data_IF_766996722531
#
_entry.id   IF_766996722531
#
_cell.length_a   1.000
_cell.length_b   1.000
_cell.length_c   1.000
_cell.angle_alpha   90.00
_cell.angle_beta   90.00
_cell.angle_gamma   90.00
#
_symmetry.space_group_name_H-M   'P 1'
#
loop_
_entity.id
_entity.type
_entity.pdbx_description
1 polymer ?
#
# COMPACT_ATOMS: atom_id res chain seq x y z
N UNK A 1 23.12 6.48 -6.92
CA UNK A 1 22.78 6.84 -5.08
C UNK A 1 22.17 5.67 -4.66
N UNK A 2 23.47 5.00 -3.98
CA UNK A 2 22.72 3.49 -2.96
C UNK A 2 22.16 3.75 -2.10
N UNK A 3 21.63 2.92 -1.42
CA UNK A 3 21.02 2.86 0.09
C UNK A 3 22.14 3.14 0.86
N UNK A 4 22.86 2.26 0.77
CA UNK A 4 24.07 2.68 1.79
C UNK A 4 24.54 4.38 1.82
N UNK A 5 24.58 4.79 0.46
CA UNK A 5 25.02 6.02 0.58
C UNK A 5 23.95 7.00 1.28
N UNK A 6 22.57 6.85 0.73
CA UNK A 6 21.46 7.50 1.23
C UNK A 6 20.92 7.51 3.02
N UNK A 7 21.69 6.41 3.45
CA UNK A 7 21.62 6.44 5.01
C UNK A 7 23.27 7.12 5.89
N UNK A 8 23.70 7.43 4.93
CA UNK A 8 24.79 8.21 5.52
C UNK A 8 24.55 9.65 5.64
N UNK A 9 23.47 10.30 4.87
CA UNK A 9 23.00 11.47 4.96
C UNK A 9 22.24 12.02 6.22
N UNK A 10 22.19 13.34 6.86
CA UNK A 10 21.54 13.24 7.69
C UNK A 10 19.89 12.92 7.34
N UNK A 11 19.23 12.86 8.40
CA UNK A 11 17.85 12.20 8.69
C UNK A 11 17.27 13.28 8.04
N UNK A 12 17.66 15.02 8.15
CA UNK A 12 16.83 15.37 8.00
C UNK A 12 16.82 15.75 6.44
N UNK A 13 17.52 15.20 5.77
CA UNK A 13 17.73 15.22 4.23
C UNK A 13 17.30 14.23 3.91
N UNK A 14 17.63 12.83 3.97
CA UNK A 14 17.24 11.26 4.20
C UNK A 14 16.34 11.04 3.82
N UNK A 15 15.05 11.45 4.57
CA UNK A 15 13.50 11.24 4.61
C UNK A 15 13.08 11.92 3.39
N UNK A 16 13.29 12.84 2.99
CA UNK A 16 12.89 13.74 1.80
C UNK A 16 13.16 13.29 0.24
N UNK A 17 14.08 12.20 0.88
CA UNK A 17 14.47 11.59 -0.81
C UNK A 17 14.17 9.96 -0.50
N UNK A 18 13.55 9.70 -1.90
CA UNK A 18 12.95 8.08 -2.29
C UNK A 18 14.42 7.83 -3.40
N UNK A 19 14.55 6.38 -3.11
CA UNK A 19 15.45 5.92 -4.40
C UNK A 19 14.75 5.22 -5.98
N UNK A 20 14.94 5.71 -6.84
CA UNK A 20 13.94 5.20 -7.94
C UNK A 20 14.99 4.58 -9.13
N UNK A 21 15.52 3.17 -8.25
CA UNK A 21 16.08 3.04 -9.65
C UNK A 21 17.79 3.64 -9.44
N UNK A 22 17.96 3.57 -8.35
CA UNK A 22 19.31 4.13 -7.67
C UNK A 22 19.43 5.56 -8.18
N UNK A 23 18.17 6.68 -8.55
CA UNK A 23 18.39 7.68 -8.53
C UNK A 23 17.35 8.40 -7.73
N UNK A 24 18.53 9.35 -7.17
CA UNK A 24 17.57 10.32 -5.68
C UNK A 24 16.60 10.85 -6.17
N UNK A 25 15.22 10.93 -5.90
CA UNK A 25 14.01 11.93 -6.20
C UNK A 25 13.76 12.55 -4.87
N UNK A 26 14.04 13.88 -4.88
CA UNK A 26 12.79 15.03 -4.00
C UNK A 26 11.55 14.52 -4.03
N UNK A 27 10.78 14.20 -2.60
CA UNK A 27 9.68 13.95 -2.54
C UNK A 27 9.13 14.79 -0.97
N UNK A 28 9.77 15.87 -0.90
CA UNK A 28 9.42 16.91 0.14
C UNK A 28 8.05 17.22 0.61
N UNK A 29 7.09 17.68 -0.86
CA UNK A 29 5.82 18.02 -1.08
C UNK A 29 5.05 16.39 -0.86
N UNK A 30 4.95 15.48 -1.10
CA UNK A 30 4.81 13.89 -1.09
C UNK A 30 4.65 13.89 0.62
N UNK A 31 5.99 13.87 1.60
CA UNK A 31 6.03 13.74 2.93
C UNK A 31 5.73 15.23 3.56
N UNK A 32 5.34 16.09 3.38
CA UNK A 32 5.30 17.08 3.71
C UNK A 32 3.42 17.14 3.95
N UNK A 33 3.18 16.87 3.18
CA UNK A 33 1.48 16.32 2.81
C UNK A 33 1.05 15.38 3.49
N UNK A 34 2.02 14.15 4.24
CA UNK A 34 1.46 12.82 4.48
C UNK A 34 1.68 13.54 6.21
N UNK A 35 2.71 14.74 6.15
CA UNK A 35 2.45 15.75 7.86
C UNK A 35 1.47 16.64 7.41
N UNK A 36 0.81 16.49 6.81
CA UNK A 36 -0.61 17.12 6.73
C UNK A 36 -1.77 16.56 7.42
N UNK A 37 -3.23 17.00 7.63
CA UNK A 37 -4.23 16.93 8.32
C UNK A 37 -4.23 15.79 9.09
N UNK A 38 -4.73 15.68 9.85
CA UNK A 38 -4.47 14.45 11.37
C UNK A 38 -5.16 13.26 10.86
N UNK A 39 -6.32 13.61 9.98
CA UNK A 39 -7.19 12.71 9.32
C UNK A 39 -6.44 11.07 8.54
N UNK A 40 -5.45 12.16 7.93
CA UNK A 40 -4.77 10.92 6.87
C UNK A 40 -4.04 9.85 7.69
N UNK A 41 -2.96 10.16 8.67
CA UNK A 41 -2.55 9.58 9.96
C UNK A 41 -3.38 8.72 10.54
N UNK A 42 -4.21 9.61 11.61
CA UNK A 42 -5.54 8.95 12.00
C UNK A 42 -5.84 7.58 10.93
N UNK A 43 -7.22 7.84 9.87
CA UNK A 43 -7.09 6.67 9.12
C UNK A 43 -6.56 5.86 8.55
N UNK A 44 -5.18 5.73 8.55
CA UNK A 44 -3.80 5.01 7.97
C UNK A 44 -4.08 4.39 9.17
N UNK A 45 -3.85 4.35 10.14
CA UNK A 45 -3.46 3.24 11.71
C UNK A 45 -4.77 3.17 12.12
N UNK A 46 -6.11 3.25 12.11
CA UNK A 46 -6.71 2.78 12.54
C UNK A 46 -7.49 1.39 11.55
N UNK A 47 -6.86 1.75 9.97
CA UNK A 47 -7.22 0.51 9.08
C UNK A 47 -5.61 -0.10 9.13
N UNK A 48 -4.58 -0.37 9.33
CA UNK A 48 -3.63 -0.74 9.84
C UNK A 48 -3.50 -1.46 11.39
N UNK A 49 -4.29 -0.97 12.16
CA UNK A 49 -5.39 -2.02 13.49
C UNK A 49 -6.04 -2.78 12.90
N UNK A 50 -6.71 -2.51 12.27
CA UNK A 50 -8.43 -3.38 11.52
C UNK A 50 -7.68 -4.59 10.85
N UNK A 51 -6.72 -4.32 10.07
CA UNK A 51 -6.19 -5.51 9.74
C UNK A 51 -5.32 -6.31 9.97
N UNK A 52 -4.58 -5.71 11.01
CA UNK A 52 -3.66 -6.42 12.38
C UNK A 52 -4.72 -6.92 13.11
N UNK A 53 -5.86 -6.91 13.56
CA UNK A 53 -7.03 -7.08 14.37
C UNK A 53 -7.01 -8.66 13.23
N UNK A 54 -7.40 -8.19 12.62
CA UNK A 54 -8.22 -9.39 11.31
C UNK A 54 -7.38 -10.50 10.97
N UNK A 55 -6.32 -10.20 11.08
CA UNK A 55 -4.97 -10.96 10.90
C UNK A 55 -4.52 -12.23 11.56
N UNK A 56 -4.61 -11.23 13.10
CA UNK A 56 -4.63 -12.32 14.07
C UNK A 56 -5.73 -13.28 14.46
N UNK A 57 -6.87 -13.14 14.20
CA UNK A 57 -7.87 -14.00 14.03
C UNK A 57 -8.12 -15.12 12.62
N UNK A 58 -7.68 -14.57 11.82
CA UNK A 58 -7.37 -15.16 10.34
C UNK A 58 -6.33 -16.89 11.02
N UNK A 59 -5.00 -15.61 11.50
CA UNK A 59 -3.74 -17.15 12.11
C UNK A 59 -4.40 -18.36 12.94
N UNK A 60 -5.34 -17.63 13.84
CA UNK A 60 -6.07 -18.63 15.15
C UNK A 60 -6.62 -19.72 14.67
N UNK A 61 -7.43 -19.38 13.56
CA UNK A 61 -8.27 -20.51 12.39
C UNK A 61 -7.00 -21.13 11.54
N UNK A 62 -5.95 -20.72 11.14
CA UNK A 62 -5.15 -21.73 10.06
C UNK A 62 -3.65 -21.48 10.69
N UNK A 63 -3.17 -22.85 10.96
CA UNK A 63 -1.73 -23.05 11.50
C UNK A 63 -0.58 -22.78 9.95
N UNK A 64 -0.77 -22.85 9.07
CA UNK A 64 -0.31 -22.67 7.64
C UNK A 64 0.34 -21.84 7.02
N UNK A 65 -0.43 -20.27 7.49
CA UNK A 65 -0.18 -19.52 6.96
C UNK A 65 0.46 -17.96 8.15
N UNK A 66 1.06 -17.33 7.81
CA UNK A 66 1.44 -16.33 9.17
C UNK A 66 1.47 -14.86 8.16
N UNK A 67 0.46 -14.23 8.86
CA UNK A 67 0.62 -12.60 8.13
C UNK A 67 1.31 -11.97 9.03
N UNK A 68 1.56 -10.96 9.04
CA UNK A 68 2.27 -8.84 9.63
C UNK A 68 1.75 -8.53 8.81
N UNK A 69 0.84 -7.03 9.69
CA UNK A 69 0.33 -5.85 9.18
C UNK A 69 1.60 -4.92 9.30
N UNK A 70 2.23 -3.94 8.50
CA UNK A 70 2.60 -3.10 9.20
C UNK A 70 2.15 -1.34 8.52
N UNK A 71 2.47 -0.55 8.93
CA UNK A 71 2.13 1.07 8.75
C UNK A 71 3.65 2.03 8.74
N UNK A 72 3.50 2.34 7.30
CA UNK A 72 4.53 4.00 7.04
C UNK A 72 5.55 3.01 7.00
N UNK A 73 6.44 1.64 6.59
CA UNK A 73 7.64 0.88 6.27
C UNK A 73 7.57 0.90 4.74
N UNK A 74 9.13 1.00 4.63
CA UNK A 74 9.88 0.93 3.06
C UNK A 74 9.75 -0.48 2.73
N UNK A 75 8.80 -0.55 1.61
CA UNK A 75 9.02 -1.65 0.83
C UNK A 75 9.79 -1.87 -0.65
N UNK A 76 10.92 -2.62 -0.13
CA UNK A 76 12.24 -2.56 -1.48
C UNK A 76 11.28 -3.38 -2.72
N UNK A 77 11.43 -2.81 -4.05
CA UNK A 77 10.97 -3.04 -4.80
C UNK A 77 12.44 -3.96 -5.87
N UNK A 78 13.34 -3.83 -5.53
CA UNK A 78 14.59 -3.89 -6.23
C UNK A 78 15.39 -4.72 -4.83
N UNK A 79 16.09 -6.04 -5.79
CA UNK A 79 17.07 -6.62 -4.49
C UNK A 79 18.32 -5.84 -3.69
N UNK A 80 18.61 -5.04 -4.93
CA UNK A 80 19.45 -4.37 -4.19
C UNK A 80 19.55 -2.96 -3.53
N UNK A 81 18.02 -2.92 -2.88
CA UNK A 81 17.91 -1.52 -2.66
C UNK A 81 17.60 0.26 -3.23
N UNK A 82 17.49 -0.44 -4.36
CA UNK A 82 18.18 1.05 -5.71
C UNK A 82 16.64 1.19 -5.58
N UNK A 83 15.13 0.89 -4.94
CA UNK A 83 13.97 1.30 -6.06
C UNK A 83 13.18 0.80 -4.50
N UNK A 84 12.32 1.93 -3.61
CA UNK A 84 11.50 1.35 -2.92
C UNK A 84 10.70 2.61 -2.98
N UNK A 85 9.09 2.39 -2.36
CA UNK A 85 7.89 3.00 -2.14
C UNK A 85 7.46 3.00 -0.14
N UNK A 86 6.83 3.73 0.34
CA UNK A 86 6.41 4.09 1.68
C UNK A 86 5.16 3.85 1.34
N UNK A 87 4.26 2.85 1.66
CA UNK A 87 3.12 2.55 1.89
C UNK A 87 2.48 3.09 3.10
N UNK A 88 1.08 3.48 3.03
CA UNK A 88 0.07 4.18 4.66
C UNK A 88 0.15 2.85 5.22
N UNK A 89 -0.13 1.76 4.57
CA UNK A 89 -0.27 0.33 5.49
C UNK A 89 0.38 -0.44 4.59
N UNK A 90 0.46 -1.80 4.91
CA UNK A 90 0.56 -3.20 4.54
C UNK A 90 0.07 -4.27 4.95
N UNK A 91 0.22 -5.44 4.40
CA UNK A 91 0.52 -6.71 4.57
C UNK A 91 1.20 -7.82 3.96
N UNK A 92 2.16 -8.05 4.65
CA UNK A 92 3.48 -9.07 4.59
C UNK A 92 2.79 -10.35 5.09
N UNK A 93 3.81 -11.27 4.37
CA UNK A 93 4.36 -12.42 5.38
C UNK A 93 5.32 -12.43 6.60
N UNK A 94 5.00 -13.02 7.16
CA UNK A 94 5.91 -13.23 8.56
C UNK A 94 7.50 -13.25 7.98
N UNK A 95 8.10 -12.56 8.25
CA UNK A 95 9.43 -12.52 8.19
C UNK A 95 10.49 -13.51 8.54
N UNK A 96 11.48 -14.32 8.25
CA UNK A 96 12.22 -14.80 9.73
C UNK A 96 12.94 -14.78 10.43
N UNK A 97 13.47 -13.41 10.19
CA UNK A 97 14.01 -12.65 11.37
C UNK A 97 13.90 -10.74 11.71
N UNK A 98 13.77 -11.07 13.02
CA UNK A 98 12.91 -9.69 13.77
C UNK A 98 13.08 -8.40 13.17
N UNK A 99 14.21 -8.12 11.81
CA UNK A 99 14.97 -6.85 11.44
C UNK A 99 14.87 -7.09 10.36
N UNK A 100 14.52 -7.97 9.21
CA UNK A 100 14.53 -8.40 7.82
C UNK A 100 13.75 -6.99 7.20
N UNK A 101 14.14 -6.33 6.24
CA UNK A 101 13.69 -6.05 5.50
C UNK A 101 12.50 -5.99 4.34
N UNK A 102 11.45 -5.35 4.19
CA UNK A 102 10.41 -5.94 3.50
C UNK A 102 10.53 -5.93 1.67
N UNK A 103 10.51 -6.56 1.24
CA UNK A 103 10.67 -6.88 -0.05
C UNK A 103 9.40 -6.61 -0.91
N UNK A 104 9.13 -6.75 -2.13
CA UNK A 104 7.41 -6.91 -2.72
C UNK A 104 7.61 -8.37 -2.96
N UNK A 105 8.37 -9.03 -2.98
CA UNK A 105 8.30 -10.92 -2.78
C UNK A 105 7.55 -11.19 -1.54
N UNK A 106 7.89 -10.51 -0.29
CA UNK A 106 7.19 -11.05 0.83
C UNK A 106 5.56 -9.97 0.79
N UNK A 107 5.65 -9.27 0.05
CA UNK A 107 3.98 -8.32 0.04
C UNK A 107 3.09 -8.77 -0.41
N UNK A 108 1.82 -8.86 0.28
CA UNK A 108 0.11 -9.39 -0.42
C UNK A 108 -0.28 -8.66 -0.63
N UNK A 109 -0.18 -7.45 -0.06
CA UNK A 109 -1.13 -5.70 0.06
C UNK A 109 -0.34 -4.61 0.44
N UNK A 110 -0.39 -3.73 -0.67
CA UNK A 110 -0.18 -1.93 -0.07
C UNK A 110 -1.58 -1.37 0.23
N UNK A 111 -1.20 -0.48 0.84
CA UNK A 111 -2.63 0.91 0.89
C UNK A 111 -2.35 1.91 0.94
N UNK A 112 -2.73 2.82 -0.01
CA UNK A 112 -2.62 4.42 0.30
C UNK A 112 -3.73 5.07 0.52
N UNK A 113 -3.92 6.11 1.53
CA UNK A 113 -4.67 6.80 1.83
C UNK A 113 -4.93 7.86 1.32
N UNK A 114 -5.75 8.38 0.19
CA UNK A 114 -5.75 9.25 -0.46
C UNK A 114 -6.21 10.30 0.28
N UNK A 115 -5.41 11.49 -0.13
CA UNK A 115 -5.75 12.90 0.35
C UNK A 115 -5.75 14.04 -0.52
N UNK A 116 -6.44 14.93 -0.61
CA UNK A 116 -6.85 15.56 -1.49
C UNK A 116 -5.55 16.60 -2.32
N UNK A 117 -4.50 16.39 -1.81
CA UNK A 117 -3.30 16.60 -2.51
C UNK A 117 -2.85 15.55 -3.30
N UNK A 118 -3.09 14.02 -3.29
CA UNK A 118 -2.63 13.45 -4.26
C UNK A 118 -3.16 13.39 -5.24
N UNK A 119 -2.37 13.89 -6.25
CA UNK A 119 -2.94 14.09 -7.80
C UNK A 119 -3.14 12.80 -8.61
N UNK A 120 -3.75 12.62 -9.37
CA UNK A 120 -4.49 11.49 -10.07
C UNK A 120 -3.16 10.37 -10.69
N UNK A 121 -2.07 11.72 -11.41
CA UNK A 121 -1.10 10.88 -12.27
C UNK A 121 0.29 11.12 -11.05
N UNK A 122 -0.16 11.04 -9.98
CA UNK A 122 0.94 10.90 -8.38
C UNK A 122 0.29 9.19 -8.13
N UNK A 123 -0.36 9.06 -7.49
CA UNK A 123 -1.25 8.04 -6.88
C UNK A 123 -1.13 7.09 -8.41
N UNK A 124 -1.32 7.04 -9.47
CA UNK A 124 -1.42 6.24 -10.76
C UNK A 124 0.51 5.57 -11.06
N UNK A 125 1.32 6.67 -10.85
CA UNK A 125 2.49 6.50 -10.70
C UNK A 125 3.55 5.26 -10.21
N UNK A 126 2.52 5.53 -8.72
CA UNK A 126 3.07 4.34 -7.46
C UNK A 126 2.22 3.28 -7.50
N UNK A 127 0.99 3.57 -8.12
CA UNK A 127 -0.08 2.11 -8.58
C UNK A 127 1.13 1.01 -9.42
N UNK A 128 1.43 1.67 -10.86
CA UNK A 128 2.45 1.08 -11.31
C UNK A 128 3.34 0.44 -11.05
N UNK A 129 4.20 0.98 -10.05
CA UNK A 129 5.60 0.87 -9.40
C UNK A 129 5.47 -0.18 -8.64
N UNK A 130 4.38 -0.68 -7.84
CA UNK A 130 3.81 -1.59 -6.92
C UNK A 130 3.47 -2.79 -7.82
N UNK A 131 2.82 -2.72 -9.12
CA UNK A 131 2.22 -3.47 -9.83
C UNK A 131 3.75 -3.97 -10.99
N UNK A 132 4.28 -3.62 -11.28
CA UNK A 132 5.50 -3.61 -11.52
C UNK A 132 6.48 -4.65 -11.12
N UNK A 133 6.40 -4.67 -9.30
CA UNK A 133 6.90 -5.18 -8.02
C UNK A 133 6.59 -6.14 -8.51
N UNK A 134 5.05 -6.62 -8.75
CA UNK A 134 4.36 -7.84 -8.64
C UNK A 134 3.45 -8.23 -7.45
N UNK A 135 3.77 -7.00 -6.38
CA UNK A 135 2.79 -7.44 -5.26
C UNK A 135 0.99 -7.37 -5.62
N UNK A 136 0.85 -8.33 -4.97
CA UNK A 136 -0.55 -8.77 -5.29
C UNK A 136 -2.40 -7.85 -5.14
N UNK A 137 -2.38 -7.38 -4.22
CA UNK A 137 -2.66 -6.36 -3.95
C UNK A 137 -2.42 -4.62 -3.78
N UNK A 138 -3.53 -3.63 -4.52
CA UNK A 138 -2.97 -2.70 -4.08
C UNK A 138 -4.29 -2.15 -3.93
N UNK A 139 -5.05 -1.30 -2.50
CA UNK A 139 -5.81 -0.53 -1.80
C UNK A 139 -5.95 1.32 -2.09
N UNK A 140 -6.90 1.58 -2.84
CA UNK A 140 -6.86 3.12 -2.44
C UNK A 140 -8.25 3.44 -1.72
N UNK A 141 -7.65 4.22 -0.57
CA UNK A 141 -8.95 4.50 0.41
C UNK A 141 -9.25 6.02 0.23
N UNK A 142 -10.45 6.28 -0.03
CA UNK A 142 -10.86 7.77 -0.11
C UNK A 142 -11.53 8.43 1.19
N UNK A 143 -11.30 9.55 1.24
CA UNK A 143 -11.36 10.03 2.48
C UNK A 143 -12.50 11.46 2.20
N UNK A 144 -13.44 11.69 2.94
CA UNK A 144 -14.74 12.48 2.88
C UNK A 144 -14.39 13.43 3.73
N UNK A 145 -14.74 15.31 3.51
CA UNK A 145 -13.93 16.27 4.31
C UNK A 145 -15.09 16.89 5.35
N UNK A 146 -16.54 16.49 4.83
CA UNK A 146 -17.75 17.21 5.61
C UNK A 146 -18.75 15.54 5.77
N UNK A 147 -18.99 14.48 7.24
CA UNK A 147 -17.96 15.02 8.17
C UNK A 147 -16.62 14.03 7.65
N UNK A 148 -15.72 14.05 8.29
CA UNK A 148 -13.96 13.45 8.11
C UNK A 148 -14.88 11.64 8.72
N UNK A 149 -14.45 11.04 7.11
CA UNK A 149 -14.43 9.55 7.33
C UNK A 149 -14.28 8.89 5.98
N UNK A 150 -13.81 7.75 5.33
CA UNK A 150 -13.95 6.74 4.50
C UNK A 150 -15.07 6.73 4.21
N UNK A 151 -14.64 7.48 2.59
CA UNK A 151 -15.78 7.34 1.83
C UNK A 151 -15.74 6.22 0.82
N UNK A 152 -14.84 5.49 0.84
CA UNK A 152 -14.88 4.27 -0.54
C UNK A 152 -13.30 4.27 -0.17
N UNK A 153 -13.33 2.27 -0.09
CA UNK A 153 -11.96 1.69 0.27
C UNK A 153 -12.58 0.67 -1.41
N UNK A 154 -10.95 0.85 -2.66
CA UNK A 154 -11.12 0.11 -3.60
C UNK A 154 -10.21 -0.72 -3.65
N UNK A 155 -10.25 -1.81 -3.73
CA UNK A 155 -9.51 -2.86 -3.92
C UNK A 155 -8.88 -3.57 -5.36
N UNK A 156 -7.66 -3.38 -5.52
CA UNK A 156 -6.78 -3.85 -7.00
C UNK A 156 -6.33 -5.21 -6.91
N UNK A 157 -6.53 -5.61 -7.69
CA UNK A 157 -5.97 -7.37 -7.47
C UNK A 157 -4.82 -6.99 -9.05
N UNK A 158 -3.54 -7.32 -9.14
CA UNK A 158 -2.62 -7.57 -10.17
C UNK A 158 -3.07 -8.61 -10.60
N UNK A 159 -2.80 -8.38 -12.01
CA UNK A 159 -3.26 -9.17 -13.55
C UNK A 159 -2.29 -10.17 -13.76
N UNK A 160 -2.03 -11.07 -12.96
CA UNK A 160 -1.74 -12.66 -13.71
C UNK A 160 -1.79 -13.10 -14.62
N UNK A 161 -1.00 -13.16 -15.91
CA UNK A 161 -1.19 -13.69 -16.83
C UNK A 161 -2.02 -13.25 -18.45
N UNK A 162 -1.70 -13.85 -19.05
CA UNK A 162 -2.12 -13.24 -20.96
C UNK A 162 -3.21 -12.09 -20.86
N UNK A 163 -2.80 -10.62 -20.64
CA UNK A 163 -3.97 -9.90 -21.14
C UNK A 163 -4.50 -10.17 -22.80
N UNK A 164 -5.52 -10.28 -22.81
CA UNK A 164 -6.23 -10.50 -24.52
C UNK A 164 -6.23 -9.11 -25.58
N UNK A 165 -5.37 -8.59 -25.43
CA UNK A 165 -5.66 -6.94 -26.41
C UNK A 165 -6.01 -7.54 -27.77
N UNK A 166 -6.26 -6.21 -28.18
CA UNK A 166 -6.81 -6.57 -29.93
C UNK A 166 -5.57 -6.41 -30.19
N UNK A 167 -5.39 -6.93 -31.73
CA UNK A 167 -3.93 -7.30 -32.60
C UNK A 167 -3.85 -5.84 -32.75
N UNK A 168 -2.40 -5.92 -32.77
CA UNK A 168 -1.71 -4.63 -32.87
C UNK A 168 -1.73 -3.46 -31.90
N UNK A 169 -2.32 -3.75 -31.24
CA UNK A 169 -1.96 -3.19 -29.20
C UNK A 169 -1.24 -3.92 -28.71
N UNK A 170 -0.12 -2.85 -27.91
CA UNK A 170 0.87 -3.67 -26.87
C UNK A 170 0.38 -2.85 -25.79
N UNK A 171 0.63 -3.41 -24.56
CA UNK A 171 0.27 -2.80 -22.88
C UNK A 171 1.69 -1.91 -22.96
N UNK A 172 1.51 -0.65 -22.69
CA UNK A 172 2.67 -0.09 -22.16
C UNK A 172 3.82 -0.55 -21.02
N UNK A 173 2.41 -1.16 -19.95
CA UNK A 173 3.41 -1.78 -18.98
C UNK A 173 2.69 -3.32 -18.37
N UNK A 174 3.98 -4.61 -18.42
CA UNK A 174 3.17 -5.51 -18.86
C UNK A 174 2.79 -6.35 -17.85
N UNK A 175 2.43 -5.89 -15.74
CA UNK A 175 1.93 -5.64 -14.99
C UNK A 175 1.06 -4.43 -14.83
N UNK A 176 -0.24 -5.03 -14.33
CA UNK A 176 -1.13 -3.85 -14.09
C UNK A 176 -2.56 -4.51 -13.20
N UNK A 177 -3.24 -3.26 -12.63
CA UNK A 177 -4.10 -3.63 -11.13
C UNK A 177 -5.18 -3.65 -11.88
N UNK A 178 -5.87 -4.41 -11.88
CA UNK A 178 -7.80 -4.28 -12.08
C UNK A 178 -8.79 -4.25 -10.91
N UNK A 179 -9.76 -3.27 -11.10
CA UNK A 179 -9.82 -3.16 -10.01
C UNK A 179 -11.01 -3.87 -9.65
N UNK A 180 -10.50 -4.97 -8.71
CA UNK A 180 -11.62 -6.43 -8.30
C UNK A 180 -12.87 -6.12 -7.14
N UNK A 181 -12.89 -5.06 -6.33
CA UNK A 181 -13.85 -5.10 -5.09
C UNK A 181 -13.65 -3.11 -5.11
N UNK A 182 -14.54 -2.82 -4.66
CA UNK A 182 -14.96 -1.51 -4.11
C UNK A 182 -16.07 -1.55 -2.81
N UNK A 183 -15.98 -1.10 -1.65
CA UNK A 183 -16.59 -0.67 -0.65
C UNK A 183 -16.92 0.57 -0.05
N UNK A 184 -18.20 1.33 -0.41
CA UNK A 184 -18.70 2.22 0.23
C UNK A 184 -19.66 2.17 1.40
N UNK A 185 -19.21 3.11 2.86
CA UNK A 185 -20.55 2.93 3.47
C UNK A 185 -22.34 3.10 3.32
N UNK A 186 -22.15 3.45 2.00
CA UNK A 186 -23.64 3.91 1.12
C UNK A 186 -24.39 2.62 1.03
N UNK A 187 -23.07 1.60 0.90
CA UNK A 187 -23.55 0.00 0.31
C UNK A 187 -23.41 -0.78 0.68
N UNK A 188 -22.01 -0.59 1.47
CA UNK A 188 -21.28 -2.24 2.45
C UNK A 188 -21.85 -1.50 3.76
N UNK A 189 -21.55 -3.00 4.85
CA UNK A 189 -21.42 -2.45 6.45
C UNK A 189 -20.51 -1.93 6.69
N UNK A 190 -19.35 -2.70 6.05
CA UNK A 190 -17.80 -2.49 6.31
C UNK A 190 -17.37 -3.28 5.02
N UNK A 191 -15.51 -3.59 5.15
CA UNK A 191 -15.16 -4.30 4.45
C UNK A 191 -15.18 -5.60 4.66
N UNK A 192 -15.22 -6.46 3.87
CA UNK A 192 -15.22 -7.61 3.56
C UNK A 192 -14.63 -8.11 2.11
N UNK A 193 -13.22 -9.16 2.61
CA UNK A 193 -12.48 -9.71 1.66
C UNK A 193 -12.17 -11.12 2.31
N UNK A 194 -12.12 -11.96 1.24
CA UNK A 194 -11.06 -13.22 1.47
C UNK A 194 -9.48 -13.43 1.03
N UNK A 195 -9.06 -11.90 0.99
CA UNK A 195 -7.70 -11.73 0.46
C UNK A 195 -7.06 -10.77 1.09
N UNK A 196 -6.02 -10.70 1.51
CA UNK A 196 -4.64 -11.79 1.35
C UNK A 196 -5.44 -12.45 2.80
N UNK A 197 -6.37 -12.63 3.29
CA UNK A 197 -6.81 -13.58 4.03
C UNK A 197 -8.60 -13.34 4.85
N UNK A 198 -9.33 -14.09 5.46
CA UNK A 198 -10.81 -13.84 5.59
C UNK A 198 -10.58 -12.51 6.65
N UNK A 199 -11.06 -11.48 6.44
CA UNK A 199 -11.18 -10.07 6.73
C UNK A 199 -12.68 -10.08 7.04
N UNK A 200 -13.12 -9.15 7.89
CA UNK A 200 -14.35 -8.33 7.96
C UNK A 200 -13.96 -7.12 8.99
N UNK A 201 -13.92 -5.86 8.19
CA UNK A 201 -13.89 -4.68 9.05
C UNK A 201 -14.77 -3.63 8.92
N UNK A 202 -15.43 -3.26 10.07
CA UNK A 202 -16.48 -2.46 10.31
C UNK A 202 -16.54 -0.93 9.92
N UNK A 203 -17.51 -0.50 9.71
CA UNK A 203 -17.35 0.73 9.62
C UNK A 203 -16.85 1.56 10.78
N UNK A 204 -17.54 1.27 11.98
CA UNK A 204 -17.02 1.20 13.02
C UNK A 204 -15.90 1.10 13.44
N UNK A 205 -14.60 0.37 12.82
CA UNK A 205 -13.56 0.16 13.38
C UNK A 205 -12.70 1.05 12.93
N UNK A 206 -12.98 1.97 11.52
CA UNK A 206 -12.16 3.09 11.46
C UNK A 206 -13.17 4.49 11.63
N UNK A 207 -14.51 4.63 11.91
CA UNK A 207 -15.31 6.14 12.43
C UNK A 207 -14.19 6.69 13.60
N UNK A 208 -14.51 7.79 13.54
CA UNK A 208 -13.84 9.18 14.02
C UNK A 208 -13.99 8.52 15.63
#
# INVERSE_FOLDING_TARGET
MTWDELQQLPDEIADFIELRDGHPVWVADEIMLRHGPMEHQRFGRRLTNALEAASKTAMADNDKSCWQVEGETNVFLAPDKSSYLTPDFLVCHCLGDEFDWVFADDTLLVGEVLSPANTPKLVEAKKKRYAAAGIPLYWEVELARDPARISAVRAYALTTGEVHLRAGVTPLHPANYILAEEWTPETHGGIESNHPYPMNIEWSDLAF
#
